data_IF_946867471657
#
_entry.id   IF_946867471657
#
_cell.length_a   1.000
_cell.length_b   1.000
_cell.length_c   1.000
_cell.angle_alpha   90.00
_cell.angle_beta   90.00
_cell.angle_gamma   90.00
#
_symmetry.space_group_name_H-M   'P 1'
#
loop_
_entity.id
_entity.type
_entity.pdbx_description
1 polymer ?
#
# COMPACT_ATOMS: atom_id res chain seq x y z
N UNK A 1 -9.33 -4.05 -21.07
CA UNK A 1 -10.16 -3.31 -19.75
C UNK A 1 -9.66 -3.94 -18.74
N UNK A 2 -9.66 -2.78 -17.47
CA UNK A 2 -9.09 -3.15 -16.24
C UNK A 2 -9.97 -3.32 -15.50
N UNK A 3 -9.88 -4.88 -15.06
CA UNK A 3 -10.99 -5.29 -14.35
C UNK A 3 -11.32 -4.76 -12.72
N UNK A 4 -12.93 -3.89 -12.99
CA UNK A 4 -13.16 -3.46 -11.94
C UNK A 4 -13.80 -4.30 -10.85
N UNK A 5 -13.99 -3.50 -9.39
CA UNK A 5 -14.56 -4.48 -8.25
C UNK A 5 -16.11 -4.36 -8.43
N UNK A 6 -16.76 -5.50 -8.32
CA UNK A 6 -18.19 -5.39 -8.64
C UNK A 6 -18.24 -4.85 -6.80
N UNK A 7 -18.04 -6.16 -6.21
CA UNK A 7 -18.44 -6.46 -4.97
C UNK A 7 -17.31 -7.56 -4.13
N UNK A 8 -16.81 -6.67 -2.91
CA UNK A 8 -16.37 -7.86 -1.70
C UNK A 8 -16.93 -8.49 -0.66
N UNK A 9 -17.12 -9.73 -0.92
CA UNK A 9 -18.32 -10.70 -0.32
C UNK A 9 -17.81 -11.28 1.10
N UNK A 10 -16.21 -11.88 1.36
CA UNK A 10 -16.33 -12.40 2.38
C UNK A 10 -14.58 -12.61 2.64
N UNK A 11 -14.25 -12.91 3.72
CA UNK A 11 -12.98 -13.14 4.03
C UNK A 11 -12.41 -14.28 4.31
N UNK A 12 -11.40 -14.58 4.27
CA UNK A 12 -10.30 -15.66 4.85
C UNK A 12 -9.14 -15.31 5.18
N UNK A 13 -8.85 -15.73 6.49
CA UNK A 13 -7.54 -15.50 7.46
C UNK A 13 -6.13 -16.41 7.38
N UNK A 14 -5.19 -16.11 7.01
CA UNK A 14 -4.50 -16.78 6.84
C UNK A 14 -3.42 -16.52 7.88
N UNK A 15 -3.69 -17.39 9.34
CA UNK A 15 -2.62 -16.75 10.53
C UNK A 15 -1.17 -17.20 10.73
N UNK A 16 -0.69 -18.35 9.76
CA UNK A 16 1.09 -18.42 9.19
C UNK A 16 1.41 -17.38 8.97
N UNK A 17 0.72 -16.60 8.09
CA UNK A 17 1.66 -15.62 6.88
C UNK A 17 1.04 -13.94 7.50
N UNK A 18 -0.07 -14.05 8.60
CA UNK A 18 -0.95 -12.83 8.67
C UNK A 18 -1.57 -12.28 7.48
N UNK A 19 -2.13 -12.65 6.57
CA UNK A 19 -2.57 -12.21 5.59
C UNK A 19 -4.03 -12.58 5.70
N UNK A 20 -4.39 -11.84 4.84
CA UNK A 20 -6.06 -11.89 4.14
C UNK A 20 -6.20 -12.00 2.66
N UNK A 21 -7.38 -13.03 2.61
CA UNK A 21 -7.60 -13.36 1.52
C UNK A 21 -9.21 -12.57 1.11
N UNK A 22 -10.13 -12.24 0.44
CA UNK A 22 -11.10 -11.11 -0.08
C UNK A 22 -11.80 -12.20 -1.17
N UNK A 23 -12.87 -12.90 -1.06
CA UNK A 23 -13.68 -13.20 -2.49
C UNK A 23 -14.00 -12.05 -3.13
N UNK A 24 -14.18 -11.85 -4.39
CA UNK A 24 -14.01 -10.13 -5.23
C UNK A 24 -15.30 -10.83 -6.11
N UNK A 25 -15.89 -10.15 -6.04
CA UNK A 25 -17.25 -10.23 -7.55
C UNK A 25 -16.73 -9.00 -8.56
N UNK A 26 -16.25 -9.27 -9.24
CA UNK A 26 -16.25 -8.46 -10.77
C UNK A 26 -17.21 -7.69 -11.42
N UNK A 27 -16.93 -6.28 -11.73
CA UNK A 27 -18.04 -5.86 -12.75
C UNK A 27 -18.32 -6.38 -14.12
N UNK A 28 -17.15 -7.43 -14.51
CA UNK A 28 -17.74 -8.33 -15.64
C UNK A 28 -17.99 -9.64 -15.36
N UNK A 29 -19.54 -10.04 -15.58
CA UNK A 29 -20.01 -11.26 -15.63
C UNK A 29 -19.66 -12.62 -15.85
N UNK A 30 -18.71 -12.26 -17.17
CA UNK A 30 -17.80 -13.35 -17.65
C UNK A 30 -16.48 -13.51 -16.73
N UNK A 31 -16.34 -12.98 -15.65
CA UNK A 31 -15.31 -13.02 -15.28
C UNK A 31 -15.49 -13.38 -13.58
N UNK A 32 -15.11 -15.49 -13.81
CA UNK A 32 -15.75 -15.66 -12.09
C UNK A 32 -14.89 -15.25 -11.34
N UNK A 33 -15.60 -15.21 -9.56
CA UNK A 33 -15.27 -14.85 -8.80
C UNK A 33 -13.95 -15.48 -8.11
N UNK A 34 -12.95 -14.76 -7.89
CA UNK A 34 -11.71 -15.09 -7.39
C UNK A 34 -11.70 -14.60 -5.87
N UNK A 35 -10.37 -15.73 -5.12
CA UNK A 35 -10.12 -14.93 -3.47
C UNK A 35 -8.41 -14.09 -4.19
N UNK A 36 -8.42 -12.95 -3.91
CA UNK A 36 -7.88 -11.70 -4.42
C UNK A 36 -7.48 -11.66 -2.75
N UNK A 37 -5.85 -11.40 -2.91
CA UNK A 37 -5.23 -10.55 -1.38
C UNK A 37 -5.59 -9.14 -1.58
N UNK A 38 -5.44 -8.89 -0.40
CA UNK A 38 -5.56 -7.62 0.33
C UNK A 38 -4.80 -6.68 -0.07
N UNK A 39 -3.33 -7.30 -0.47
CA UNK A 39 -2.64 -5.77 -1.47
C UNK A 39 -3.20 -5.46 -2.64
N UNK A 40 -3.52 -6.63 -3.64
CA UNK A 40 -3.93 -6.46 -4.65
C UNK A 40 -5.12 -5.76 -4.99
N UNK A 41 -6.24 -6.29 -3.94
CA UNK A 41 -7.00 -4.96 -4.10
C UNK A 41 -7.24 -3.72 -3.55
N UNK A 42 -6.05 -3.45 -3.12
CA UNK A 42 -5.88 -2.16 -2.08
C UNK A 42 -4.79 -1.07 -3.54
N UNK A 43 -4.74 -2.45 -4.63
CA UNK A 43 -3.90 -1.60 -5.51
C UNK A 43 -4.80 -1.02 -6.37
N UNK A 44 -5.81 -1.66 -7.03
CA UNK A 44 -6.66 -1.91 -7.52
C UNK A 44 -7.93 -0.78 -7.35
N UNK A 45 -8.34 -1.16 -6.28
CA UNK A 45 -10.13 -0.48 -5.31
C UNK A 45 -9.57 -0.34 -4.18
N UNK A 46 -8.42 0.75 -3.34
CA UNK A 46 -8.46 1.24 -2.17
C UNK A 46 -9.52 1.56 -1.30
N UNK A 47 -10.45 2.29 -1.82
CA UNK A 47 -11.77 2.98 -1.32
C UNK A 47 -12.71 1.26 -1.01
N UNK A 48 -12.50 0.30 -1.90
CA UNK A 48 -13.17 -0.80 -1.51
C UNK A 48 -13.05 -1.65 -0.61
N UNK A 49 -11.48 -1.68 -0.27
CA UNK A 49 -10.83 -2.53 0.90
C UNK A 49 -11.67 -1.89 2.00
N UNK A 50 -11.04 -0.06 2.04
CA UNK A 50 -11.25 0.09 3.36
C UNK A 50 -12.63 0.33 4.21
N UNK A 51 -13.72 0.91 2.83
CA UNK A 51 -15.33 0.60 3.41
C UNK A 51 -15.49 -1.13 3.72
N UNK A 52 -14.89 -2.08 3.09
CA UNK A 52 -15.29 -3.38 3.12
C UNK A 52 -14.77 -3.83 5.17
N UNK A 53 -13.52 -2.94 4.99
CA UNK A 53 -12.94 -2.97 6.44
C UNK A 53 -14.13 -2.09 7.54
N UNK A 54 -14.24 -1.39 7.70
CA UNK A 54 -14.90 -0.42 7.91
C UNK A 54 -16.06 -0.78 8.49
N UNK A 55 -17.10 -1.40 7.33
CA UNK A 55 -18.42 -2.03 7.56
C UNK A 55 -18.33 -3.04 8.38
N UNK A 56 -17.63 -3.72 8.78
CA UNK A 56 -17.14 -5.17 9.66
C UNK A 56 -16.39 -4.50 10.90
N UNK A 57 -16.59 -2.95 11.37
CA UNK A 57 -16.10 -2.95 12.57
C UNK A 57 -14.68 -2.68 12.65
N UNK A 58 -13.70 -2.51 11.46
CA UNK A 58 -12.29 -2.68 11.22
C UNK A 58 -11.76 -3.92 10.87
N UNK A 59 -10.16 -3.63 10.39
CA UNK A 59 -9.47 -4.88 9.87
C UNK A 59 -8.75 -5.92 11.23
N UNK A 60 -8.37 -5.25 12.10
CA UNK A 60 -7.65 -6.08 13.19
C UNK A 60 -8.61 -6.38 14.16
N UNK A 61 -9.29 -5.95 14.47
CA UNK A 61 -11.09 -6.00 15.35
C UNK A 61 -11.89 -7.55 14.56
N UNK A 62 -11.83 -7.76 13.20
CA UNK A 62 -12.22 -8.57 12.28
C UNK A 62 -11.42 -9.99 12.41
N UNK A 63 -10.12 -9.60 12.30
CA UNK A 63 -9.30 -10.49 11.93
C UNK A 63 -8.52 -11.22 12.77
N UNK A 64 -8.24 -10.68 13.85
CA UNK A 64 -7.33 -10.64 15.04
C UNK A 64 -6.05 -10.90 14.80
N UNK A 65 -5.76 -10.19 13.81
CA UNK A 65 -4.24 -10.39 13.35
C UNK A 65 -2.89 -9.22 13.79
N UNK A 66 -1.70 -9.65 14.67
CA UNK A 66 -0.86 -8.72 15.27
C UNK A 66 0.04 -8.67 14.64
N UNK A 67 0.30 -9.07 13.14
CA UNK A 67 1.63 -8.65 12.29
C UNK A 67 0.82 -8.25 11.10
N UNK A 68 1.88 -6.96 10.58
CA UNK A 68 1.23 -5.81 9.68
C UNK A 68 2.22 -6.19 8.71
N UNK A 69 1.42 -6.01 7.32
CA UNK A 69 2.39 -5.86 6.31
C UNK A 69 2.53 -4.77 5.72
N UNK A 70 3.42 -4.17 5.04
CA UNK A 70 4.25 -2.89 4.49
C UNK A 70 3.29 -2.59 3.19
N UNK A 71 2.03 -2.13 2.69
CA UNK A 71 1.87 -1.74 1.49
C UNK A 71 2.56 -1.09 0.61
N UNK A 72 2.49 -0.26 1.25
CA UNK A 72 4.28 0.60 0.44
C UNK A 72 4.78 1.32 1.19
N UNK A 73 5.84 2.19 1.14
CA UNK A 73 6.44 3.09 1.80
C UNK A 73 6.28 4.66 0.84
N UNK A 74 6.10 5.54 1.56
CA UNK A 74 5.96 6.67 1.10
C UNK A 74 6.58 7.82 0.86
N UNK A 75 7.20 8.18 2.14
CA UNK A 75 8.22 8.92 2.20
C UNK A 75 9.57 8.91 3.22
N UNK A 76 10.53 9.45 3.23
CA UNK A 76 11.61 9.40 4.09
C UNK A 76 11.77 10.71 4.69
N UNK A 77 12.26 10.72 6.36
CA UNK A 77 12.19 12.00 6.65
C UNK A 77 13.31 11.66 7.89
N UNK A 78 13.32 13.17 9.09
CA UNK A 78 14.14 13.02 10.37
C UNK A 78 12.64 13.41 10.97
N UNK A 79 12.59 12.72 12.09
CA UNK A 79 11.68 12.16 13.03
C UNK A 79 12.10 12.49 14.40
N UNK A 80 12.50 13.25 15.04
CA UNK A 80 12.55 13.05 16.66
C UNK A 80 14.17 12.57 16.77
N UNK A 81 14.94 13.26 15.87
CA UNK A 81 16.33 12.79 15.54
C UNK A 81 16.91 11.76 15.08
N UNK A 82 15.88 11.14 14.32
CA UNK A 82 16.41 9.67 13.27
C UNK A 82 15.78 10.05 12.30
N UNK A 83 16.71 9.17 10.94
CA UNK A 83 15.88 8.54 10.07
C UNK A 83 14.01 8.14 10.19
N UNK A 84 13.62 7.89 9.28
CA UNK A 84 12.20 7.29 9.55
C UNK A 84 11.60 7.55 7.91
N UNK A 85 10.55 6.09 7.64
CA UNK A 85 10.33 5.87 6.92
C UNK A 85 8.35 5.95 7.16
N UNK A 86 8.01 6.43 6.21
CA UNK A 86 6.03 6.77 6.06
C UNK A 86 5.66 5.57 5.52
N UNK A 87 5.32 5.15 6.40
CA UNK A 87 4.64 3.35 5.73
C UNK A 87 3.15 3.06 5.89
N UNK A 88 2.66 2.95 4.63
CA UNK A 88 1.62 2.69 4.59
C UNK A 88 1.02 1.04 4.45
N UNK A 89 -0.08 0.74 5.78
CA UNK A 89 -0.21 -1.20 6.08
C UNK A 89 -1.20 -1.51 4.80
N UNK A 90 -0.69 -2.66 4.68
CA UNK A 90 -2.51 -3.58 3.79
C UNK A 90 -3.35 -3.51 4.45
N UNK A 91 -4.31 -3.36 3.62
CA UNK A 91 -5.64 -3.24 4.48
C UNK A 91 -6.04 -2.12 5.36
N UNK A 92 -5.28 -1.09 5.21
CA UNK A 92 -5.53 0.22 6.10
C UNK A 92 -5.39 1.64 5.33
N UNK A 93 -6.11 2.09 5.44
CA UNK A 93 -6.21 3.99 4.73
C UNK A 93 -5.42 4.36 5.28
N UNK A 94 -4.67 5.49 4.23
CA UNK A 94 -3.94 6.23 4.35
C UNK A 94 -3.32 7.32 5.94
N UNK A 95 -4.90 6.93 6.55
CA UNK A 95 -5.14 7.72 7.83
C UNK A 95 -3.93 7.31 9.01
N UNK A 96 -3.92 5.78 8.53
CA UNK A 96 -3.07 4.88 9.24
C UNK A 96 -1.40 4.82 9.44
N UNK A 97 -1.47 5.39 8.30
CA UNK A 97 -0.08 5.40 8.29
C UNK A 97 0.85 5.28 9.23
N UNK A 98 2.20 5.26 9.46
CA UNK A 98 3.16 5.07 10.27
C UNK A 98 4.49 5.81 9.79
N UNK A 99 5.01 6.75 10.35
CA UNK A 99 6.83 6.58 10.74
C UNK A 99 7.63 5.94 11.42
N UNK A 100 8.08 4.52 10.75
CA UNK A 100 9.05 3.40 11.24
C UNK A 100 10.37 3.96 10.71
N UNK A 101 11.24 3.47 12.12
CA UNK A 101 12.94 3.82 11.63
C UNK A 101 13.16 3.30 11.23
N UNK A 102 14.13 3.59 10.16
CA UNK A 102 15.11 2.80 9.25
C UNK A 102 15.64 1.66 9.37
N UNK A 103 16.21 1.05 10.24
CA UNK A 103 16.45 -0.31 10.69
C UNK A 103 14.99 -0.77 10.48
N UNK A 104 13.97 -0.82 11.35
CA UNK A 104 12.77 -1.49 11.09
C UNK A 104 12.38 -1.82 9.95
N UNK A 105 12.09 -0.74 9.41
CA UNK A 105 12.01 -1.02 7.39
C UNK A 105 13.01 -1.63 6.69
N UNK A 106 14.49 -1.27 6.86
CA UNK A 106 15.13 -2.17 6.25
C UNK A 106 15.43 -3.73 6.57
N UNK A 107 15.11 -3.96 8.26
CA UNK A 107 14.95 -5.43 8.35
C UNK A 107 13.63 -6.33 8.26
N UNK A 108 12.63 -5.37 8.40
CA UNK A 108 11.32 -6.26 7.97
C UNK A 108 10.82 -5.83 6.34
N UNK A 109 11.24 -5.33 6.12
CA UNK A 109 10.35 -4.78 4.77
C UNK A 109 11.23 -4.11 3.82
N UNK A 110 12.55 -4.60 3.51
CA UNK A 110 13.28 -4.58 2.69
C UNK A 110 12.98 -4.52 0.97
N UNK A 111 12.56 -5.07 1.04
CA UNK A 111 11.60 -4.92 -0.74
C UNK A 111 10.67 -3.77 -0.72
N UNK A 112 10.23 -3.53 -0.34
CA UNK A 112 9.30 -1.94 0.01
C UNK A 112 10.15 -0.84 0.00
N UNK A 113 11.38 -0.69 0.71
CA UNK A 113 12.39 -0.14 0.94
C UNK A 113 13.15 -0.15 -0.26
N UNK A 114 13.30 -1.21 -1.29
CA UNK A 114 13.84 -0.92 -2.27
C UNK A 114 13.11 -0.21 -3.71
N UNK A 115 11.97 -0.44 -3.25
CA UNK A 115 10.72 0.17 -4.53
C UNK A 115 10.52 0.84 -4.56
N UNK A 116 11.16 2.11 -3.33
CA UNK A 116 10.74 3.68 -2.99
C UNK A 116 11.72 4.23 -3.17
N UNK A 117 13.25 3.33 -2.82
CA UNK A 117 14.41 3.94 -3.28
C UNK A 117 14.63 4.64 -5.01
N UNK A 118 13.90 3.09 -5.77
CA UNK A 118 13.93 3.34 -7.20
C UNK A 118 12.67 4.78 -7.67
N UNK A 119 12.25 4.47 -6.65
CA UNK A 119 10.83 5.82 -7.07
C UNK A 119 11.40 6.97 -6.83
N UNK A 120 11.64 7.39 -5.86
CA UNK A 120 12.87 8.61 -5.57
C UNK A 120 13.84 8.88 -5.97
N UNK A 121 14.96 7.84 -6.81
CA UNK A 121 15.74 8.24 -7.82
C UNK A 121 15.24 8.78 -8.79
N UNK A 122 14.59 8.19 -9.40
CA UNK A 122 13.59 8.26 -10.82
C UNK A 122 12.92 9.93 -10.57
N UNK A 123 12.38 10.19 -9.08
CA UNK A 123 11.61 11.88 -9.40
C UNK A 123 12.68 13.13 -8.87
N UNK A 124 14.07 12.55 -8.47
CA UNK A 124 14.81 13.40 -8.48
C UNK A 124 15.51 13.62 -9.79
N UNK A 125 15.27 12.44 -10.58
CA UNK A 125 16.63 12.43 -12.03
C UNK A 125 15.21 13.44 -13.14
N UNK A 126 13.47 13.60 -12.53
CA UNK A 126 12.90 14.41 -13.19
C UNK A 126 12.86 15.78 -12.47
N UNK A 127 12.84 15.73 -11.14
CA UNK A 127 13.00 17.53 -10.56
C UNK A 127 14.46 18.09 -11.33
N UNK A 128 15.15 17.14 -11.51
CA UNK A 128 16.76 17.64 -11.73
C UNK A 128 16.54 18.28 -13.53
N UNK A 129 15.94 17.41 -14.31
CA UNK A 129 15.71 17.35 -15.75
C UNK A 129 15.02 18.72 -16.09
N UNK A 130 13.62 19.37 -15.05
CA UNK A 130 12.90 20.27 -15.44
C UNK A 130 13.72 21.31 -15.37
N UNK A 131 14.53 21.26 -14.02
CA UNK A 131 14.91 22.53 -13.58
C UNK A 131 16.08 23.05 -14.82
N UNK A 132 16.61 22.20 -15.28
CA UNK A 132 17.88 22.63 -16.20
C UNK A 132 17.05 22.86 -17.61
N UNK A 133 15.73 22.67 -17.68
CA UNK A 133 14.42 23.01 -19.26
C UNK A 133 14.67 24.17 -18.71
N UNK A 134 14.08 24.60 -17.79
CA UNK A 134 13.60 25.83 -17.15
C UNK A 134 15.04 27.08 -17.31
N UNK A 135 15.80 26.49 -16.86
CA UNK A 135 16.92 27.15 -16.90
C UNK A 135 17.74 27.83 -18.09
N UNK A 136 17.25 26.52 -19.39
CA UNK A 136 18.00 26.88 -20.57
C UNK A 136 17.18 27.58 -21.41
N UNK A 137 15.41 27.50 -21.53
CA UNK A 137 14.80 28.45 -21.94
C UNK A 137 14.67 29.80 -21.34
N UNK A 138 15.22 30.57 -20.26
CA UNK A 138 15.77 31.48 -19.93
C UNK A 138 16.52 32.04 -19.84
N UNK A 139 17.52 31.87 -20.71
CA UNK A 139 19.06 32.41 -21.26
C UNK A 139 18.92 32.49 -22.70
#
# INVERSE_FOLDING_TARGET
MADEIDTLIRHRVDRSESTVQILVKWTDDDIPQSWEREDFIQKIDPQALYTYWEDLGGRQEVTGLQLYHVFKVKAKDWVKGKICYNCQWVGYSPKDDRWEPEEKVANYFPAALADWQVREAARKARVAARKAAEQAGNQ
#
